data_IF_777749618036
#
_entry.id   IF_777749618036
#
_cell.length_a   1.000
_cell.length_b   1.000
_cell.length_c   1.000
_cell.angle_alpha   90.00
_cell.angle_beta   90.00
_cell.angle_gamma   90.00
#
_symmetry.space_group_name_H-M   'P 1'
#
loop_
_entity.id
_entity.type
_entity.pdbx_description
1 polymer ?
#
# COMPACT_ATOMS: atom_id res chain seq x y z
N UNK A 1 -19.40 3.70 1.74
CA UNK A 1 -19.29 5.12 3.08
C UNK A 1 -21.10 5.85 2.90
N UNK A 2 -21.56 5.82 1.55
CA UNK A 2 -22.93 5.98 1.43
C UNK A 2 -24.24 5.47 2.44
N UNK A 3 -23.59 3.71 2.21
CA UNK A 3 -24.17 3.36 3.47
C UNK A 3 -24.47 3.05 4.71
N UNK A 4 -23.42 3.82 5.21
CA UNK A 4 -22.99 4.50 6.21
C UNK A 4 -23.54 5.54 7.04
N UNK A 5 -24.31 6.98 5.88
CA UNK A 5 -24.72 7.52 6.06
C UNK A 5 -26.00 7.52 5.91
N UNK A 6 -26.21 8.29 7.31
CA UNK A 6 -27.75 8.43 7.53
C UNK A 6 -28.43 9.29 6.52
N UNK A 7 -29.63 9.44 6.74
CA UNK A 7 -30.46 10.33 5.81
C UNK A 7 -30.21 11.80 5.73
N UNK A 8 -29.50 12.46 6.79
CA UNK A 8 -29.23 13.47 7.26
C UNK A 8 -27.77 13.70 6.18
N UNK A 9 -26.89 12.59 5.91
CA UNK A 9 -26.03 12.59 5.46
C UNK A 9 -26.32 13.40 3.99
N UNK A 10 -25.13 14.68 3.73
CA UNK A 10 -25.48 15.44 2.11
C UNK A 10 -25.00 13.73 1.03
N UNK A 11 -25.81 13.36 0.79
CA UNK A 11 -25.26 12.27 -0.40
C UNK A 11 -25.30 13.05 -1.64
N UNK A 12 -25.15 14.25 -1.55
CA UNK A 12 -24.84 14.43 -3.02
C UNK A 12 -23.20 14.73 -2.97
N UNK A 13 -22.47 15.00 -1.65
CA UNK A 13 -20.57 14.70 -1.72
C UNK A 13 -20.14 13.75 -2.24
N UNK A 14 -20.49 12.26 -1.59
CA UNK A 14 -18.96 11.51 -2.33
C UNK A 14 -20.51 10.89 -3.19
N UNK A 15 -19.55 10.11 -4.20
CA UNK A 15 -20.77 8.86 -4.88
C UNK A 15 -21.08 7.66 -4.10
N UNK A 16 -22.09 7.03 -4.29
CA UNK A 16 -21.73 5.73 -3.79
C UNK A 16 -21.34 4.18 -4.10
N UNK A 17 -20.39 3.62 -3.62
CA UNK A 17 -20.11 2.07 -4.07
C UNK A 17 -20.80 1.88 -5.23
N UNK A 18 -22.34 1.72 -5.24
CA UNK A 18 -22.99 1.02 -6.15
C UNK A 18 -22.93 2.19 -7.37
N UNK A 19 -22.98 2.70 -7.26
CA UNK A 19 -22.52 3.98 -8.77
C UNK A 19 -21.02 4.11 -9.15
N UNK A 20 -20.54 3.89 -8.37
CA UNK A 20 -19.07 3.39 -8.51
C UNK A 20 -18.79 1.72 -9.66
N UNK A 21 -19.36 0.60 -8.77
CA UNK A 21 -19.66 -0.17 -9.76
C UNK A 21 -20.20 -0.06 -10.95
N UNK A 22 -21.25 0.34 -11.33
CA UNK A 22 -21.83 1.13 -12.93
C UNK A 22 -20.97 1.28 -13.72
N UNK A 23 -20.64 2.84 -13.24
CA UNK A 23 -19.72 3.40 -13.54
C UNK A 23 -18.39 2.79 -14.32
N UNK A 24 -17.68 2.25 -13.39
CA UNK A 24 -16.34 1.13 -13.96
C UNK A 24 -16.84 0.32 -15.09
N UNK A 25 -17.86 -0.27 -14.99
CA UNK A 25 -18.48 -1.14 -16.13
C UNK A 25 -18.34 -0.47 -17.60
N UNK A 26 -19.37 0.82 -17.21
CA UNK A 26 -19.71 1.68 -18.27
C UNK A 26 -18.36 2.41 -19.16
N UNK A 27 -17.01 2.41 -18.60
CA UNK A 27 -15.45 2.07 -18.78
C UNK A 27 -15.28 1.82 -19.08
N UNK A 28 -16.02 -0.26 -18.98
CA UNK A 28 -15.12 -1.46 -19.76
C UNK A 28 -14.37 -2.36 -18.54
N UNK A 29 -14.33 -2.00 -16.91
CA UNK A 29 -13.94 -2.56 -16.44
C UNK A 29 -14.34 -3.62 -16.10
N UNK A 30 -13.92 -4.64 -16.40
CA UNK A 30 -14.09 -6.09 -15.28
C UNK A 30 -13.74 -6.55 -13.80
N UNK A 31 -12.93 -5.67 -13.03
CA UNK A 31 -12.37 -5.53 -12.29
C UNK A 31 -11.84 -4.40 -11.82
N UNK A 32 -11.86 -4.20 -10.11
CA UNK A 32 -11.26 -2.65 -9.52
C UNK A 32 -10.91 -3.26 -8.07
N UNK A 33 -9.35 -2.42 -7.97
CA UNK A 33 -8.44 -3.37 -6.63
C UNK A 33 -8.53 -2.30 -5.82
N UNK A 34 -8.69 -2.13 -4.49
CA UNK A 34 -8.45 -1.06 -3.45
C UNK A 34 -6.81 -1.46 -3.29
N UNK A 35 -6.00 -0.47 -3.59
CA UNK A 35 -4.36 -0.15 -3.59
C UNK A 35 -4.02 0.20 -2.09
N UNK A 36 -5.00 0.35 -1.11
CA UNK A 36 -4.60 0.98 0.23
C UNK A 36 -5.39 0.61 1.55
N UNK A 37 -5.49 -0.80 0.91
CA UNK A 37 -6.49 -1.83 2.65
C UNK A 37 -5.69 -1.02 3.72
N UNK A 38 -6.02 -0.66 4.79
CA UNK A 38 -5.49 -0.46 5.88
C UNK A 38 -5.74 -1.64 6.80
N UNK A 39 -5.25 -2.38 6.91
CA UNK A 39 -5.26 -3.72 8.05
C UNK A 39 -6.44 -3.47 9.10
N UNK A 40 -6.19 -2.48 9.74
CA UNK A 40 -7.17 -2.28 10.95
C UNK A 40 -8.67 -2.28 10.37
N UNK A 41 -8.95 -1.65 8.94
CA UNK A 41 -10.16 -1.02 8.66
C UNK A 41 -10.38 -2.36 7.39
N UNK A 42 -9.58 -3.46 7.40
CA UNK A 42 -9.98 -4.21 6.44
C UNK A 42 -11.60 -4.76 6.06
N UNK A 43 -12.30 -5.15 7.53
CA UNK A 43 -13.71 -5.50 7.37
C UNK A 43 -14.73 -4.72 6.70
N UNK A 44 -14.51 -3.26 7.24
CA UNK A 44 -14.68 -2.26 6.51
C UNK A 44 -14.96 -1.80 4.92
N UNK A 45 -13.74 -1.89 4.57
CA UNK A 45 -13.53 -1.85 3.29
C UNK A 45 -14.20 -3.16 2.39
N UNK A 46 -14.02 -4.72 3.08
CA UNK A 46 -14.83 -5.59 2.03
C UNK A 46 -16.32 -5.38 1.95
N UNK A 47 -16.72 -5.03 3.50
CA UNK A 47 -18.18 -4.34 3.30
C UNK A 47 -19.06 -3.18 1.97
N UNK A 48 -18.05 -2.22 2.11
CA UNK A 48 -18.02 -1.46 1.48
C UNK A 48 -18.13 -1.69 -0.39
N UNK A 49 -16.77 -2.83 -0.56
CA UNK A 49 -16.41 -3.58 -1.92
C UNK A 49 -17.43 -4.54 -2.16
N UNK A 50 -18.00 -5.11 -1.26
CA UNK A 50 -19.10 -6.01 -1.15
C UNK A 50 -21.01 -5.05 -2.33
N UNK A 51 -21.00 -3.71 -1.78
CA UNK A 51 -21.74 -2.94 -1.92
C UNK A 51 -21.47 -2.57 -3.84
N UNK A 52 -20.47 -2.69 -4.08
CA UNK A 52 -20.05 -2.56 -5.61
C UNK A 52 -20.63 -3.37 -6.30
N UNK A 53 -21.43 -3.42 -7.03
CA UNK A 53 -21.60 -4.09 -8.44
C UNK A 53 -21.07 -4.70 -9.38
N UNK A 54 -20.94 -5.65 -10.17
CA UNK A 54 -21.24 -6.06 -11.31
C UNK A 54 -19.50 -5.69 -11.84
N UNK A 55 -18.64 -6.09 -10.58
CA UNK A 55 -17.34 -5.78 -11.06
C UNK A 55 -16.27 -6.63 -10.08
N UNK A 56 -15.68 -7.46 -10.37
CA UNK A 56 -14.60 -8.16 -9.40
C UNK A 56 -14.04 -7.25 -8.38
N UNK A 57 -13.34 -7.87 -7.31
CA UNK A 57 -12.85 -6.83 -6.31
C UNK A 57 -11.74 -7.46 -5.51
N UNK A 58 -11.06 -6.79 -5.01
CA UNK A 58 -9.52 -7.13 -3.92
C UNK A 58 -8.96 -5.96 -3.55
N UNK A 59 -8.52 -6.11 -2.81
CA UNK A 59 -7.62 -5.50 -2.07
C UNK A 59 -6.20 -5.62 -1.47
N UNK A 60 -4.86 -4.93 -1.47
CA UNK A 60 -3.42 -5.14 -0.92
C UNK A 60 -3.64 -4.46 0.14
N UNK A 61 -3.08 -5.46 0.88
CA UNK A 61 -2.88 -4.94 2.72
C UNK A 61 -1.54 -3.58 2.51
N UNK A 62 -1.69 -2.61 3.18
CA UNK A 62 -1.01 -1.83 3.13
C UNK A 62 0.30 -1.89 4.35
N UNK A 63 1.54 -2.25 4.24
CA UNK A 63 2.43 -2.47 5.30
C UNK A 63 3.46 -1.75 5.15
N UNK A 64 4.07 -0.61 4.48
CA UNK A 64 5.26 0.09 4.46
C UNK A 64 4.96 0.94 5.68
N UNK A 65 4.25 1.36 5.98
CA UNK A 65 4.01 2.42 7.18
C UNK A 65 3.29 2.03 8.66
N UNK A 66 3.74 0.42 8.76
CA UNK A 66 2.67 -0.55 9.70
C UNK A 66 3.98 -0.32 10.69
N UNK A 67 3.24 0.14 12.17
CA UNK A 67 3.61 0.46 13.37
C UNK A 67 4.62 -0.70 13.43
N UNK A 68 3.93 -1.90 13.48
CA UNK A 68 4.16 -3.27 14.21
C UNK A 68 5.29 -4.14 13.46
N UNK A 69 5.07 -3.82 12.06
CA UNK A 69 6.31 -3.67 10.97
C UNK A 69 7.40 -3.66 10.92
N UNK A 70 7.07 -1.87 10.96
CA UNK A 70 8.35 -0.91 11.42
C UNK A 70 9.45 -1.37 12.89
N UNK A 71 8.55 -1.75 13.94
CA UNK A 71 8.77 -2.05 15.13
C UNK A 71 10.08 -3.43 14.67
N UNK A 72 9.26 -4.19 14.27
CA UNK A 72 9.89 -5.50 13.38
C UNK A 72 11.26 -5.46 12.75
N UNK A 73 11.53 -4.45 12.16
CA UNK A 73 12.66 -3.91 11.22
C UNK A 73 13.52 -3.55 12.06
N UNK A 74 13.36 -2.68 13.42
CA UNK A 74 13.81 -1.59 14.08
C UNK A 74 14.53 -2.97 14.98
N UNK A 75 13.92 -3.95 15.61
CA UNK A 75 14.30 -4.78 16.31
C UNK A 75 15.15 -6.07 15.72
N UNK A 76 15.43 -5.75 14.30
CA UNK A 76 16.18 -6.70 13.31
C UNK A 76 15.64 -8.13 13.47
N UNK A 77 14.33 -8.27 13.67
CA UNK A 77 14.00 -8.98 13.18
C UNK A 77 14.66 -10.25 11.99
N UNK A 78 14.22 -11.43 12.22
CA UNK A 78 14.87 -12.38 10.88
C UNK A 78 13.71 -12.55 9.68
N UNK A 79 13.72 -12.26 8.59
CA UNK A 79 13.24 -12.69 7.47
C UNK A 79 11.60 -13.14 7.57
N UNK A 80 12.34 -14.57 8.44
CA UNK A 80 11.27 -15.42 8.62
C UNK A 80 10.06 -15.08 9.92
N UNK A 81 10.73 -14.28 10.48
CA UNK A 81 9.28 -13.74 11.41
C UNK A 81 8.56 -12.65 10.98
N UNK A 82 8.99 -11.85 9.51
CA UNK A 82 8.88 -10.65 8.76
C UNK A 82 7.65 -11.97 8.06
N UNK A 83 8.22 -12.94 7.27
CA UNK A 83 7.15 -13.72 6.50
C UNK A 83 5.94 -14.26 6.89
N UNK A 84 5.83 -14.30 8.46
CA UNK A 84 4.88 -15.06 9.25
C UNK A 84 3.79 -13.90 9.85
N UNK A 85 4.36 -12.89 9.55
CA UNK A 85 4.09 -11.43 10.03
C UNK A 85 3.11 -11.50 8.62
N UNK A 86 3.62 -11.28 7.37
CA UNK A 86 3.12 -10.71 6.26
C UNK A 86 1.82 -11.55 5.82
N UNK A 87 2.12 -13.52 6.25
CA UNK A 87 1.61 -14.35 5.83
C UNK A 87 -0.12 -14.22 6.61
N UNK A 88 0.14 -13.54 7.88
CA UNK A 88 -0.78 -13.48 9.03
C UNK A 88 -1.65 -12.27 8.28
N UNK A 89 -0.71 -11.03 8.01
CA UNK A 89 -2.02 -9.82 7.04
C UNK A 89 -2.55 -10.06 6.46
N UNK A 90 -2.01 -11.03 5.20
CA UNK A 90 -2.75 -11.15 3.93
C UNK A 90 -3.75 -12.02 4.57
N UNK A 91 -4.06 -12.99 5.39
CA UNK A 91 -4.92 -14.18 5.61
C UNK A 91 -6.10 -13.18 6.20
N UNK A 92 -5.38 -12.66 7.53
CA UNK A 92 -6.74 -11.77 8.31
C UNK A 92 -7.59 -10.76 7.52
N UNK A 93 -6.84 -10.22 6.48
CA UNK A 93 -7.61 -9.45 5.61
C UNK A 93 -7.98 -9.40 4.18
N UNK A 94 -7.93 -10.70 4.09
CA UNK A 94 -8.59 -11.22 3.15
C UNK A 94 -7.77 -10.23 1.89
N UNK A 95 -6.41 -10.08 1.56
CA UNK A 95 -6.12 -9.01 0.62
C UNK A 95 -5.25 -10.35 -0.02
N UNK A 96 -4.79 -9.79 -1.64
CA UNK A 96 -4.70 -10.34 -2.67
C UNK A 96 -3.16 -9.70 -2.86
N UNK A 97 -2.58 -9.00 -2.32
CA UNK A 97 -1.22 -8.66 -2.35
C UNK A 97 -0.44 -7.72 -1.33
N UNK A 98 0.38 -7.08 -1.41
CA UNK A 98 0.88 -6.15 -0.25
C UNK A 98 1.19 -5.06 -0.74
N UNK A 99 0.48 -4.10 -0.31
CA UNK A 99 1.04 -2.24 -1.13
C UNK A 99 1.84 -1.36 0.28
N UNK A 100 3.14 -0.88 -0.07
CA UNK A 100 3.58 0.11 0.44
C UNK A 100 3.13 1.04 -0.54
N UNK A 101 3.48 2.52 0.35
CA UNK A 101 2.71 4.02 0.10
C UNK A 101 3.81 4.75 0.53
N UNK A 102 4.99 5.41 0.27
CA UNK A 102 5.96 6.57 0.32
C UNK A 102 6.41 5.22 1.81
N UNK A 103 6.91 4.17 1.64
CA UNK A 103 7.99 3.30 2.85
C UNK A 103 8.43 4.01 3.62
N UNK A 104 8.04 4.22 4.92
CA UNK A 104 8.64 4.55 6.17
C UNK A 104 8.64 6.95 6.10
N UNK A 105 7.85 7.04 4.95
CA UNK A 105 7.76 8.15 4.83
C UNK A 105 6.65 8.98 5.12
N UNK A 106 5.39 8.36 5.35
CA UNK A 106 3.97 8.77 6.07
C UNK A 106 4.26 8.92 7.58
N UNK A 107 5.11 7.96 8.41
CA UNK A 107 5.22 8.05 9.87
C UNK A 107 6.40 9.28 9.65
N UNK A 108 7.35 9.18 8.93
CA UNK A 108 8.63 10.68 9.10
C UNK A 108 7.88 11.64 9.13
N UNK A 109 6.67 11.67 7.87
CA UNK A 109 5.90 12.97 7.96
C UNK A 109 5.36 13.17 9.18
N UNK A 110 5.00 12.73 10.16
CA UNK A 110 4.35 12.95 11.89
C UNK A 110 5.73 13.18 12.37
N UNK A 111 6.54 13.07 12.35
CA UNK A 111 7.95 13.76 12.70
C UNK A 111 8.19 14.98 12.26
N UNK A 112 8.07 15.70 11.25
CA UNK A 112 8.52 16.78 10.63
C UNK A 112 9.76 16.57 9.73
N UNK A 113 9.31 15.11 9.38
CA UNK A 113 10.79 14.99 7.96
C UNK A 113 9.78 14.62 6.63
N UNK A 114 9.95 16.18 6.08
CA UNK A 114 9.43 16.12 4.85
C UNK A 114 9.41 15.56 4.03
N UNK A 115 10.73 15.17 3.49
CA UNK A 115 11.34 14.37 1.83
C UNK A 115 12.27 12.75 3.37
N UNK A 116 11.70 11.93 2.49
CA UNK A 116 12.18 10.97 3.08
C UNK A 116 13.14 9.95 1.76
N UNK A 117 14.81 9.61 1.58
CA UNK A 117 15.16 9.26 0.39
C UNK A 117 15.70 7.88 0.86
N UNK A 118 15.41 7.38 -0.34
CA UNK A 118 15.46 5.32 0.25
C UNK A 118 16.93 4.84 1.09
N UNK A 119 17.82 6.07 1.36
CA UNK A 119 18.74 4.94 2.22
C UNK A 119 19.01 6.31 3.69
N UNK A 120 17.91 7.10 3.59
CA UNK A 120 18.13 7.76 5.12
C UNK A 120 17.20 7.54 5.79
N UNK A 121 17.19 7.21 7.13
CA UNK A 121 16.47 6.61 8.17
C UNK A 121 15.17 7.44 8.27
N UNK A 122 14.23 6.70 8.60
CA UNK A 122 13.01 6.93 9.27
C UNK A 122 13.66 7.54 10.75
N UNK A 123 12.96 9.28 10.99
CA UNK A 123 13.78 9.67 12.42
C UNK A 123 13.20 8.70 13.84
N UNK A 124 11.94 8.44 13.49
CA UNK A 124 11.19 7.68 14.63
C UNK A 124 11.51 6.51 15.02
N UNK A 125 11.80 5.39 13.81
CA UNK A 125 12.03 3.78 13.54
C UNK A 125 13.44 3.35 13.45
N UNK A 126 14.26 4.40 13.03
CA UNK A 126 15.61 4.19 12.58
C UNK A 126 15.63 3.17 11.83
N UNK A 127 15.01 2.71 10.62
CA UNK A 127 14.70 2.27 9.20
C UNK A 127 14.99 2.99 7.99
N UNK A 128 15.03 2.46 7.26
CA UNK A 128 15.39 3.25 5.52
C UNK A 128 14.35 2.79 4.64
N UNK A 129 13.73 3.30 3.63
CA UNK A 129 12.78 2.68 2.93
C UNK A 129 13.41 1.49 1.92
N UNK A 130 14.62 1.48 1.60
CA UNK A 130 14.98 0.38 1.08
C UNK A 130 15.61 -1.10 1.90
N UNK A 131 15.38 -0.56 3.31
CA UNK A 131 15.19 -1.89 4.25
C UNK A 131 13.44 -2.54 3.84
N UNK A 132 12.69 -1.29 4.25
CA UNK A 132 10.98 -1.89 4.05
C UNK A 132 11.19 -2.49 2.50
N UNK A 133 11.42 -1.96 1.41
CA UNK A 133 11.04 -2.54 0.15
C UNK A 133 12.21 -4.08 0.41
N UNK A 134 12.92 -4.15 0.80
CA UNK A 134 13.83 -5.16 0.39
C UNK A 134 13.14 -6.51 1.00
N UNK A 135 12.61 -6.49 2.52
CA UNK A 135 11.99 -6.79 3.71
C UNK A 135 10.76 -7.39 2.88
N UNK A 136 9.71 -6.44 2.17
CA UNK A 136 8.62 -7.04 2.02
C UNK A 136 8.53 -7.76 0.58
N UNK A 137 9.55 -7.10 -0.47
CA UNK A 137 9.58 -7.50 -1.89
C UNK A 137 10.15 -9.13 -1.74
N UNK A 138 10.73 -9.38 -0.57
CA UNK A 138 11.94 -10.39 -0.41
C UNK A 138 10.64 -11.60 0.47
N UNK A 139 9.43 -11.02 1.75
CA UNK A 139 8.32 -12.12 2.02
C UNK A 139 7.55 -12.53 0.73
N UNK A 140 7.13 -11.32 -0.29
CA UNK A 140 5.98 -11.29 -0.77
C UNK A 140 6.79 -12.74 -2.04
N UNK A 141 7.94 -12.94 -2.37
CA UNK A 141 8.65 -13.71 -3.28
C UNK A 141 9.05 -15.11 -2.27
N UNK A 142 9.28 -15.43 -1.18
CA UNK A 142 9.46 -16.28 -0.31
C UNK A 142 7.88 -16.55 0.13
N UNK A 143 7.10 -15.94 0.18
CA UNK A 143 5.38 -16.67 0.31
C UNK A 143 4.78 -17.29 -0.77
N UNK A 144 5.60 -16.68 -1.91
CA UNK A 144 5.17 -17.03 -3.21
C UNK A 144 3.39 -16.46 -3.36
N UNK A 145 3.32 -15.27 -3.38
CA UNK A 145 2.36 -14.15 -3.38
C UNK A 145 2.15 -14.23 -4.89
N UNK A 146 1.32 -14.27 -5.80
CA UNK A 146 0.82 -14.40 -7.27
C UNK A 146 1.14 -12.57 -7.71
N UNK A 147 1.21 -12.04 -6.73
CA UNK A 147 0.98 -10.35 -7.19
C UNK A 147 2.39 -9.66 -6.46
N UNK A 148 3.21 -8.77 -7.59
CA UNK A 148 4.20 -8.51 -7.04
C UNK A 148 4.38 -7.36 -6.08
N UNK A 149 4.87 -7.01 -5.50
CA UNK A 149 5.22 -5.59 -4.46
C UNK A 149 4.61 -4.77 -5.19
N UNK A 150 3.20 -4.11 -3.90
CA UNK A 150 2.89 -2.79 -4.87
C UNK A 150 3.33 -1.28 -4.35
N UNK A 151 3.60 -0.80 -5.50
CA UNK A 151 4.80 0.23 -4.62
C UNK A 151 4.45 1.76 -5.46
N UNK A 152 3.97 2.67 -4.09
CA UNK A 152 4.32 4.35 -4.45
C UNK A 152 5.56 4.41 -4.14
N UNK A 153 6.30 5.18 -4.53
CA UNK A 153 7.71 5.65 -4.53
C UNK A 153 7.28 7.22 -3.52
N UNK A 154 8.49 6.77 -2.65
CA UNK A 154 8.98 8.01 -1.59
C UNK A 154 9.15 9.59 -2.90
N UNK A 155 9.20 10.65 -2.08
CA UNK A 155 9.32 11.54 -2.61
C UNK A 155 8.05 12.33 -4.05
N UNK A 156 7.10 11.51 -3.83
CA UNK A 156 6.66 11.80 -4.95
C UNK A 156 5.76 13.67 -5.16
N UNK A 157 6.31 13.89 -6.52
CA UNK A 157 5.77 15.55 -6.74
C UNK A 157 7.08 16.36 -6.23
N UNK A 158 8.10 15.90 -5.52
CA UNK A 158 8.32 16.36 -5.48
C UNK A 158 9.83 16.62 -6.57
N UNK A 159 10.76 17.81 -6.65
CA UNK A 159 11.57 18.06 -7.80
C UNK A 159 12.81 16.98 -7.94
N UNK A 160 13.16 16.39 -9.09
CA UNK A 160 14.33 15.11 -8.62
C UNK A 160 13.93 14.20 -8.17
N UNK A 161 12.85 14.03 -7.83
CA UNK A 161 11.90 12.45 -7.54
C UNK A 161 12.55 11.24 -8.71
N UNK A 162 12.13 11.39 -9.84
CA UNK A 162 13.31 10.18 -10.67
C UNK A 162 14.51 9.48 -9.96
N UNK A 163 14.92 10.37 -9.43
CA UNK A 163 16.47 9.51 -9.09
C UNK A 163 15.99 8.27 -7.89
N UNK A 164 14.82 9.17 -6.69
CA UNK A 164 14.42 8.09 -5.91
C UNK A 164 13.34 6.91 -6.65
N UNK A 165 12.98 6.94 -7.58
CA UNK A 165 12.10 5.86 -7.64
C UNK A 165 13.44 5.05 -9.14
N UNK A 166 14.03 5.41 -9.65
CA UNK A 166 15.63 4.40 -9.90
C UNK A 166 16.31 3.84 -8.87
N UNK A 167 16.26 4.64 -7.99
CA UNK A 167 16.52 3.45 -6.54
C UNK A 167 15.90 2.51 -5.87
N UNK A 168 14.62 2.98 -5.76
CA UNK A 168 13.28 2.49 -5.89
C UNK A 168 13.41 0.68 -6.73
N UNK A 169 13.34 1.71 -7.68
CA UNK A 169 13.63 -0.15 -8.90
C UNK A 169 15.30 -1.41 -8.23
N UNK A 170 15.89 -0.24 -7.86
CA UNK A 170 17.15 -1.33 -7.28
C UNK A 170 16.86 -1.95 -6.28
N UNK A 171 16.48 -1.26 -4.72
CA UNK A 171 15.70 -2.08 -3.79
C UNK A 171 15.45 -3.07 -3.12
N UNK A 172 14.65 -3.91 -4.62
CA UNK A 172 14.15 -5.26 -4.69
C UNK A 172 15.15 -6.18 -4.97
N UNK A 173 16.39 -6.12 -5.16
CA UNK A 173 17.80 -6.85 -5.38
C UNK A 173 17.55 -7.48 -7.13
N UNK A 174 16.71 -7.35 -7.65
CA UNK A 174 16.10 -7.82 -8.29
C UNK A 174 14.72 -8.81 -8.57
N UNK A 175 13.70 -8.99 -7.54
CA UNK A 175 12.68 -9.16 -7.38
C UNK A 175 11.55 -8.36 -7.82
N UNK A 176 10.34 -8.77 -8.76
CA UNK A 176 9.14 -8.03 -9.33
C UNK A 176 9.17 -6.86 -8.26
N UNK A 177 8.34 -5.52 -8.70
CA UNK A 177 7.70 -4.74 -8.19
C UNK A 177 6.55 -4.04 -9.00
N UNK A 178 5.39 -3.65 -8.72
CA UNK A 178 4.70 -2.98 -9.76
C UNK A 178 4.63 -1.61 -8.87
N UNK A 179 5.73 -0.72 -9.41
CA UNK A 179 5.39 1.04 -9.61
C UNK A 179 4.15 1.58 -10.16
N UNK A 180 3.48 1.75 -9.30
CA UNK A 180 2.02 2.78 -9.62
C UNK A 180 2.34 4.17 -9.98
N UNK A 181 1.18 4.43 -10.70
CA UNK A 181 1.24 5.31 -11.53
C UNK A 181 2.46 6.47 -11.82
N UNK A 182 3.83 5.66 -12.05
CA UNK A 182 5.05 6.12 -12.37
C UNK A 182 4.81 7.87 -13.40
N UNK A 183 3.87 8.18 -14.09
CA UNK A 183 4.42 9.70 -14.25
C UNK A 183 3.98 10.45 -13.56
N UNK A 184 3.63 9.89 -12.13
CA UNK A 184 4.16 11.18 -11.12
C UNK A 184 5.95 11.42 -10.69
N UNK A 185 6.11 10.39 -10.92
CA UNK A 185 7.76 9.82 -10.43
C UNK A 185 8.85 10.47 -11.35
N UNK A 186 8.61 11.14 -12.39
CA UNK A 186 9.71 11.67 -13.33
C UNK A 186 9.64 13.15 -13.24
N UNK A 187 9.87 13.76 -12.21
CA UNK A 187 9.72 15.28 -12.64
C UNK A 187 11.70 15.61 -11.74
#
# INVERSE_FOLDING_TARGET
EAHICTPSCSHNATPSATDTGFRYIEMGYTAAFEPALMPVNARQTHLEMADTPMIDKGGYAMLGNDDYFLRMLTAKKDQKAINDYVAWILNATQSIGIKVVNPGGINAFKFNQRRLDLDENNSHYQVTPREILKSLSTAVHQLGIAKPLHVHCNNLGAAGNFQTTLDTMSASDGLPMHLTHIQFHSY
#
